data_IF_049707627854
#
_entry.id   IF_049707627854
#
_cell.length_a   1.000
_cell.length_b   1.000
_cell.length_c   1.000
_cell.angle_alpha   90.00
_cell.angle_beta   90.00
_cell.angle_gamma   90.00
#
_symmetry.space_group_name_H-M   'P 1'
#
loop_
_entity.id
_entity.type
_entity.pdbx_description
1 polymer ?
#
# COMPACT_ATOMS: atom_id res chain seq x y z
N UNK A 1 -8.52 -2.69 -35.43
CA UNK A 1 -9.65 -3.30 -35.52
C UNK A 1 -9.80 -3.73 -34.16
N UNK A 2 -9.19 -5.19 -34.21
CA UNK A 2 -9.52 -6.23 -32.55
C UNK A 2 -8.75 -5.37 -31.43
N UNK A 3 -7.47 -4.84 -31.17
CA UNK A 3 -7.20 -4.23 -29.96
C UNK A 3 -8.38 -2.89 -29.68
N UNK A 4 -8.96 -1.88 -30.99
CA UNK A 4 -10.25 -1.11 -30.19
C UNK A 4 -11.01 -1.95 -29.66
N UNK A 5 -11.47 -2.83 -30.16
CA UNK A 5 -12.51 -3.42 -29.45
C UNK A 5 -12.62 -4.33 -28.34
N UNK A 6 -10.98 -4.69 -27.73
CA UNK A 6 -10.63 -5.15 -26.58
C UNK A 6 -10.63 -4.27 -25.83
N UNK A 7 -10.33 -2.94 -25.77
CA UNK A 7 -10.53 -1.95 -25.08
C UNK A 7 -11.38 -1.16 -24.75
N UNK A 8 -12.64 -0.96 -26.00
CA UNK A 8 -13.99 -0.68 -25.90
C UNK A 8 -14.39 -1.88 -24.75
N UNK A 9 -14.15 -2.94 -24.75
CA UNK A 9 -14.81 -4.01 -23.58
C UNK A 9 -14.49 -3.79 -22.51
N UNK A 10 -13.12 -3.61 -22.25
CA UNK A 10 -12.59 -3.43 -21.26
C UNK A 10 -12.87 -2.21 -20.26
N UNK A 11 -13.17 -1.26 -20.90
CA UNK A 11 -13.95 0.15 -20.72
C UNK A 11 -15.39 0.24 -20.16
N UNK A 12 -16.04 -0.87 -21.06
CA UNK A 12 -17.17 -1.16 -20.46
C UNK A 12 -17.89 -1.97 -19.21
N UNK A 13 -16.48 -3.02 -19.11
CA UNK A 13 -16.34 -3.86 -17.90
C UNK A 13 -15.82 -3.14 -16.76
N UNK A 14 -15.05 -2.13 -16.91
CA UNK A 14 -14.35 -1.07 -16.09
C UNK A 14 -15.62 -0.31 -15.55
N UNK A 15 -16.01 0.79 -16.20
CA UNK A 15 -17.37 1.34 -16.17
C UNK A 15 -18.72 0.42 -15.22
N UNK A 16 -18.74 -0.84 -15.87
CA UNK A 16 -19.84 -1.83 -15.12
C UNK A 16 -19.55 -1.72 -13.05
N UNK A 17 -17.62 -2.32 -13.35
CA UNK A 17 -17.20 -2.69 -12.20
C UNK A 17 -17.00 -1.40 -11.02
N UNK A 18 -16.98 -0.15 -11.61
CA UNK A 18 -17.27 0.76 -10.86
C UNK A 18 -18.44 1.70 -10.39
N UNK A 19 -19.49 1.10 -11.54
CA UNK A 19 -21.32 1.45 -11.37
C UNK A 19 -21.20 0.95 -10.16
N UNK A 20 -21.06 -0.24 -10.09
CA UNK A 20 -21.60 -1.29 -8.89
C UNK A 20 -21.07 -1.06 -7.32
N UNK A 21 -19.38 -0.58 -7.96
CA UNK A 21 -19.11 0.02 -6.38
C UNK A 21 -19.26 1.47 -6.10
N UNK A 22 -20.28 2.41 -6.93
CA UNK A 22 -20.63 3.43 -6.38
C UNK A 22 -21.57 3.23 -5.89
N UNK A 23 -22.61 2.40 -5.44
CA UNK A 23 -24.12 2.96 -4.80
C UNK A 23 -24.31 2.82 -3.63
N UNK A 24 -23.33 2.47 -2.53
CA UNK A 24 -22.64 2.38 -1.47
C UNK A 24 -21.67 3.08 -0.73
N UNK A 25 -21.55 4.14 -0.89
CA UNK A 25 -20.86 5.50 -0.04
C UNK A 25 -21.80 6.06 1.06
N UNK A 26 -21.72 4.99 2.03
CA UNK A 26 -22.11 5.79 3.18
C UNK A 26 -21.51 6.74 4.24
N UNK A 27 -22.52 7.35 4.82
CA UNK A 27 -21.71 8.66 5.17
C UNK A 27 -20.41 7.74 7.05
N UNK A 28 -19.76 8.62 6.82
CA UNK A 28 -18.71 7.96 7.93
C UNK A 28 -19.30 8.61 9.46
N UNK A 29 -19.16 7.84 10.85
CA UNK A 29 -19.52 8.29 12.05
C UNK A 29 -18.02 8.90 12.30
N UNK A 30 -17.59 9.73 13.32
CA UNK A 30 -16.61 10.35 13.20
C UNK A 30 -15.53 9.00 13.27
N UNK A 31 -14.43 9.19 12.98
CA UNK A 31 -13.51 7.95 12.92
C UNK A 31 -12.36 8.25 13.35
N UNK A 32 -11.93 7.35 14.20
CA UNK A 32 -11.14 7.08 15.12
C UNK A 32 -9.31 7.89 14.52
N UNK A 33 -9.39 7.99 13.25
CA UNK A 33 -8.60 8.25 12.01
C UNK A 33 -8.48 10.07 12.36
N UNK A 34 -7.32 10.64 12.97
CA UNK A 34 -6.87 12.33 12.70
C UNK A 34 -6.15 12.19 11.50
N UNK A 35 -6.46 13.14 10.34
CA UNK A 35 -5.86 14.22 9.40
C UNK A 35 -4.48 15.09 10.28
N UNK A 36 -3.64 14.82 9.46
CA UNK A 36 -2.57 15.42 9.51
C UNK A 36 -2.51 16.36 8.31
N UNK A 37 -1.99 17.13 8.38
CA UNK A 37 -1.96 18.34 7.18
C UNK A 37 -0.34 18.98 6.72
N UNK A 38 0.22 18.81 7.89
CA UNK A 38 1.69 19.38 7.69
C UNK A 38 2.55 18.06 8.06
N UNK A 39 2.67 17.07 7.05
CA UNK A 39 4.04 16.23 7.08
C UNK A 39 5.00 16.25 6.28
N UNK A 40 5.05 17.59 5.50
CA UNK A 40 6.33 17.69 4.51
C UNK A 40 5.78 17.65 2.97
N UNK A 41 6.50 16.79 2.31
CA UNK A 41 6.71 17.02 1.00
C UNK A 41 5.69 16.00 0.71
N UNK A 42 4.81 16.07 -0.53
CA UNK A 42 3.20 15.62 -0.79
C UNK A 42 3.29 15.89 -2.21
N UNK A 43 4.00 15.58 -2.96
CA UNK A 43 4.12 15.14 -4.74
C UNK A 43 2.51 14.73 -4.88
N UNK A 44 2.10 13.79 -4.75
CA UNK A 44 1.34 13.20 -5.14
C UNK A 44 -0.17 13.56 -4.35
N UNK A 45 0.25 14.58 -3.83
CA UNK A 45 -1.30 15.37 -3.26
C UNK A 45 -2.28 14.59 -2.48
N UNK A 46 -1.78 13.73 -1.51
CA UNK A 46 -2.49 12.99 -0.98
C UNK A 46 -2.99 13.47 0.42
N UNK A 47 -3.73 13.26 1.20
CA UNK A 47 -4.42 13.41 2.85
C UNK A 47 -3.67 12.46 3.70
N UNK A 48 -2.75 12.46 4.44
CA UNK A 48 -2.62 11.42 5.56
C UNK A 48 -3.44 11.55 6.99
N UNK A 49 -3.93 10.35 7.04
CA UNK A 49 -4.84 10.56 8.40
C UNK A 49 -4.07 9.43 9.00
N UNK A 50 -4.17 9.24 10.49
CA UNK A 50 -3.35 8.53 11.51
C UNK A 50 -4.53 7.90 12.57
N UNK A 51 -4.11 7.01 13.23
CA UNK A 51 -4.63 6.47 14.20
C UNK A 51 -3.41 6.26 15.55
N UNK A 52 -3.43 6.72 16.46
CA UNK A 52 -2.51 6.68 17.94
C UNK A 52 -3.33 5.70 18.92
N UNK A 53 -3.08 4.50 19.32
CA UNK A 53 -3.77 4.27 20.32
C UNK A 53 -3.78 4.46 21.57
N UNK A 54 -4.71 5.22 22.67
CA UNK A 54 -3.80 5.56 23.54
C UNK A 54 -3.02 4.95 24.82
N UNK A 55 -2.97 4.16 24.26
CA UNK A 55 -1.66 2.93 25.06
C UNK A 55 -1.44 2.48 24.04
N UNK A 56 0.31 2.90 23.94
CA UNK A 56 1.44 2.27 22.88
C UNK A 56 2.78 1.98 23.79
N UNK A 57 3.54 1.28 23.53
CA UNK A 57 4.64 1.23 24.29
C UNK A 57 5.89 1.67 23.76
N UNK A 58 6.79 1.83 24.16
CA UNK A 58 8.13 2.02 23.34
C UNK A 58 8.17 2.05 22.36
N UNK A 59 8.55 2.46 21.32
CA UNK A 59 8.93 2.12 20.12
C UNK A 59 7.70 1.08 19.29
N UNK A 60 6.65 1.47 19.26
CA UNK A 60 6.00 0.90 18.44
C UNK A 60 6.02 0.35 16.80
N UNK A 61 4.96 -0.29 16.60
CA UNK A 61 5.16 -1.00 15.38
C UNK A 61 3.94 -0.03 14.58
N UNK A 62 4.32 -0.15 13.06
CA UNK A 62 3.65 0.92 12.07
C UNK A 62 2.87 0.54 10.66
N UNK A 63 1.48 0.25 11.13
CA UNK A 63 0.74 -0.14 9.76
C UNK A 63 0.36 1.01 8.74
N UNK A 64 1.13 1.05 7.67
CA UNK A 64 0.50 1.79 6.52
C UNK A 64 -0.72 0.76 5.88
N UNK A 65 -2.10 1.41 5.42
CA UNK A 65 -3.27 0.87 5.49
C UNK A 65 -3.45 1.67 4.01
N UNK A 66 -3.77 0.79 2.78
CA UNK A 66 -4.14 1.69 1.70
C UNK A 66 -5.80 1.30 1.03
N UNK A 67 -6.55 1.96 0.73
CA UNK A 67 -7.64 1.51 0.17
C UNK A 67 -7.69 1.32 -1.16
N UNK A 68 -8.96 0.82 -1.41
CA UNK A 68 -9.40 0.32 -3.12
C UNK A 68 -10.13 1.45 -3.47
N UNK A 69 -10.07 1.37 -4.59
CA UNK A 69 -10.80 3.14 -5.50
C UNK A 69 -12.57 2.95 -4.90
N UNK A 70 -12.68 3.96 -5.04
CA UNK A 70 -14.49 4.76 -4.58
C UNK A 70 -14.37 4.59 -2.79
N UNK A 71 -13.78 3.79 -1.94
CA UNK A 71 -13.36 3.95 -0.76
C UNK A 71 -12.62 4.77 -0.39
N UNK A 72 -12.65 5.42 0.94
CA UNK A 72 -11.63 6.52 1.58
C UNK A 72 -11.02 5.98 2.77
N UNK A 73 -10.66 6.20 3.09
CA UNK A 73 -9.35 5.77 4.90
C UNK A 73 -10.11 5.30 5.93
N UNK A 74 -11.19 6.37 6.27
CA UNK A 74 -11.81 6.19 7.74
C UNK A 74 -13.48 4.89 7.33
N UNK A 75 -13.81 4.88 5.94
CA UNK A 75 -15.08 3.63 5.58
C UNK A 75 -13.50 2.21 5.48
N UNK A 76 -12.62 2.72 4.88
CA UNK A 76 -12.00 1.10 4.88
C UNK A 76 -11.19 0.71 6.29
N UNK A 77 -10.96 1.77 6.74
CA UNK A 77 -10.45 1.22 8.56
C UNK A 77 -11.57 0.41 9.46
N UNK A 78 -12.26 1.36 9.32
CA UNK A 78 -13.54 0.59 9.23
C UNK A 78 -14.33 -0.51 9.50
N UNK A 79 -14.31 -0.59 8.30
CA UNK A 79 -14.53 -1.61 7.27
C UNK A 79 -12.78 -2.93 8.00
N UNK A 80 -12.13 -2.51 7.21
CA UNK A 80 -11.20 -4.23 8.34
C UNK A 80 -11.04 -4.56 9.10
N UNK A 81 -11.18 -3.34 10.05
CA UNK A 81 -10.77 -3.62 11.69
C UNK A 81 -9.92 -2.97 12.14
N UNK A 82 -8.56 -2.55 11.29
CA UNK A 82 -7.28 -2.58 11.58
C UNK A 82 -7.36 -1.45 12.61
N UNK A 83 -8.16 -0.31 13.02
CA UNK A 83 -7.72 0.75 14.17
C UNK A 83 -8.10 -0.14 15.63
N UNK A 84 -9.29 -1.06 15.65
CA UNK A 84 -9.72 -2.16 16.61
C UNK A 84 -8.06 -3.05 16.67
N UNK A 85 -7.28 -3.33 15.83
CA UNK A 85 -6.40 -4.51 16.10
C UNK A 85 -5.49 -3.26 16.81
N UNK A 86 -5.00 -2.36 15.77
CA UNK A 86 -4.14 -1.26 17.01
C UNK A 86 -4.43 -0.56 18.10
N UNK A 87 -5.61 -0.61 18.54
CA UNK A 87 -6.34 -0.45 20.29
C UNK A 87 -5.48 -1.70 21.04
N UNK A 88 -5.93 -2.79 20.36
CA UNK A 88 -5.45 -4.04 21.20
C UNK A 88 -4.34 -4.86 21.44
N UNK A 89 -3.48 -4.03 20.25
CA UNK A 89 -1.81 -4.98 20.40
C UNK A 89 -1.04 -3.47 19.98
N UNK A 90 -1.60 -2.11 20.05
CA UNK A 90 -0.37 -1.34 20.63
C UNK A 90 0.84 -0.74 19.42
N UNK A 91 -0.28 -0.90 18.48
CA UNK A 91 0.19 -0.32 17.23
C UNK A 91 0.24 0.45 16.05
N UNK A 92 0.45 1.53 15.44
CA UNK A 92 0.16 2.50 15.08
C UNK A 92 -0.59 2.36 13.38
N UNK A 93 -1.23 3.10 12.79
CA UNK A 93 -1.64 3.48 12.21
C UNK A 93 -1.30 4.63 10.95
N UNK A 94 -1.08 4.48 9.71
CA UNK A 94 -0.80 5.83 9.08
C UNK A 94 -1.65 5.02 7.67
N UNK A 95 -3.18 5.75 7.41
CA UNK A 95 -4.04 5.32 6.08
C UNK A 95 -4.24 6.88 5.52
N UNK A 96 -3.25 6.75 4.34
CA UNK A 96 -3.40 7.51 3.14
C UNK A 96 -4.65 7.68 2.46
N UNK A 97 -4.95 8.82 2.00
CA UNK A 97 -6.38 8.87 1.33
C UNK A 97 -5.89 9.19 0.32
N UNK A 98 -6.40 8.84 -0.77
CA UNK A 98 -6.40 9.48 -2.54
C UNK A 98 -7.82 10.91 -2.59
N UNK A 99 -7.42 11.53 -3.06
CA UNK A 99 -7.95 12.90 -3.78
C UNK A 99 -8.95 12.71 -4.58
N UNK A 100 -10.09 13.45 -4.79
CA UNK A 100 -10.93 12.97 -6.17
C UNK A 100 -10.29 13.47 -7.53
N UNK A 101 -9.57 15.16 -6.65
CA UNK A 101 -8.70 16.06 -7.83
C UNK A 101 -7.42 15.05 -8.20
N UNK A 102 -6.98 14.55 -8.04
CA UNK A 102 -5.99 13.23 -8.15
C UNK A 102 -6.38 12.35 -8.96
N UNK A 103 -7.82 11.29 -9.03
CA UNK A 103 -8.70 10.89 -9.46
C UNK A 103 -9.91 11.00 -8.73
N UNK A 104 -10.95 10.74 -9.97
CA UNK A 104 -12.48 11.00 -9.84
C UNK A 104 -12.89 9.31 -8.77
N UNK A 105 -12.35 8.00 -8.99
CA UNK A 105 -12.47 7.40 -8.50
C UNK A 105 -11.74 6.88 -6.92
N UNK A 106 -11.11 8.05 -7.04
CA UNK A 106 -10.31 7.70 -5.40
C UNK A 106 -9.39 6.67 -5.64
N UNK A 107 -8.60 6.34 -6.80
CA UNK A 107 -8.14 5.38 -6.70
C UNK A 107 -6.54 5.93 -6.69
N UNK A 108 -6.04 4.83 -6.15
CA UNK A 108 -4.16 4.83 -6.13
C UNK A 108 -3.73 4.84 -7.41
N UNK A 109 -2.78 5.74 -8.33
CA UNK A 109 -2.34 5.82 -9.71
C UNK A 109 -1.25 5.02 -9.56
N UNK A 110 -1.27 3.34 -9.52
CA UNK A 110 -0.66 2.64 -9.44
C UNK A 110 0.17 2.40 -11.11
N UNK A 111 -0.32 3.11 -12.22
CA UNK A 111 0.04 2.43 -13.22
C UNK A 111 1.19 3.94 -13.36
N UNK A 112 0.42 4.66 -12.65
CA UNK A 112 1.42 6.09 -13.38
C UNK A 112 2.47 6.25 -13.35
N UNK A 113 3.59 6.52 -14.17
CA UNK A 113 4.81 6.67 -13.57
C UNK A 113 5.43 7.94 -12.47
N UNK A 114 4.82 8.68 -12.98
CA UNK A 114 5.04 10.03 -12.32
C UNK A 114 4.38 9.41 -10.79
N UNK A 115 3.45 9.26 -10.70
CA UNK A 115 3.13 8.71 -9.19
C UNK A 115 3.87 7.34 -8.14
N UNK A 116 4.59 6.22 -8.86
CA UNK A 116 4.61 5.29 -8.71
C UNK A 116 6.63 4.95 -8.62
N UNK A 117 7.11 5.92 -9.08
CA UNK A 117 8.97 6.20 -8.99
C UNK A 117 9.41 6.33 -7.57
N UNK A 118 10.69 6.11 -7.39
CA UNK A 118 10.90 6.37 -5.95
C UNK A 118 11.26 7.87 -6.44
N UNK A 119 10.75 8.86 -5.36
CA UNK A 119 11.18 10.01 -4.92
C UNK A 119 9.77 11.27 -5.94
N UNK A 120 9.02 10.29 -6.09
CA UNK A 120 7.80 11.07 -7.22
C UNK A 120 6.34 11.03 -7.08
N UNK A 121 5.56 11.25 -7.16
CA UNK A 121 3.94 11.63 -6.82
C UNK A 121 3.69 11.07 -5.97
N UNK A 122 2.88 10.08 -6.06
CA UNK A 122 2.02 9.13 -4.70
C UNK A 122 2.95 8.27 -3.82
N UNK A 123 3.85 7.71 -4.43
CA UNK A 123 5.17 6.61 -3.74
C UNK A 123 6.14 7.39 -3.05
N UNK A 124 6.66 8.90 -2.97
CA UNK A 124 7.02 9.55 -2.05
C UNK A 124 6.14 10.73 -1.41
N UNK A 125 5.15 10.70 -1.50
CA UNK A 125 3.83 11.43 -0.42
C UNK A 125 3.67 10.61 0.60
N UNK A 126 3.56 9.01 0.18
CA UNK A 126 3.31 7.61 1.60
C UNK A 126 4.78 7.78 2.12
N UNK A 127 5.50 7.54 1.74
CA UNK A 127 7.21 7.57 2.27
C UNK A 127 7.04 8.97 2.98
N UNK A 128 6.93 9.61 2.50
CA UNK A 128 7.04 11.21 3.70
C UNK A 128 6.07 11.12 5.09
N UNK A 129 4.87 10.66 4.30
CA UNK A 129 3.87 10.52 5.60
C UNK A 129 4.73 9.14 6.71
N UNK A 130 5.37 8.07 6.31
CA UNK A 130 5.83 7.31 7.08
C UNK A 130 7.03 7.74 7.81
N UNK A 131 8.11 8.48 7.40
CA UNK A 131 8.94 9.43 7.94
C UNK A 131 8.41 10.62 8.99
N UNK A 132 7.52 11.01 8.73
CA UNK A 132 6.63 11.69 9.82
C UNK A 132 6.09 11.34 11.22
N UNK A 133 5.15 9.94 11.04
CA UNK A 133 5.23 8.65 12.15
C UNK A 133 6.65 8.46 12.70
N UNK A 134 7.46 8.17 12.19
CA UNK A 134 8.59 7.65 12.73
C UNK A 134 9.28 8.86 13.71
N UNK A 135 9.21 10.09 13.34
CA UNK A 135 9.96 11.15 13.72
C UNK A 135 9.02 11.49 15.25
N UNK A 136 7.70 11.87 15.13
CA UNK A 136 6.66 12.37 15.94
C UNK A 136 6.39 11.12 16.96
N UNK A 137 5.92 9.80 16.59
CA UNK A 137 5.69 8.56 17.19
C UNK A 137 6.93 7.50 18.20
N UNK A 138 8.10 8.05 17.61
CA UNK A 138 9.51 6.64 17.69
C UNK A 138 9.08 5.63 17.45
N UNK A 139 8.22 5.50 15.91
CA UNK A 139 7.99 4.19 15.53
C UNK A 139 9.70 3.42 15.45
N UNK A 140 9.34 1.97 15.76
CA UNK A 140 10.44 0.93 15.40
C UNK A 140 10.48 1.41 13.65
N UNK A 141 11.22 1.58 13.08
CA UNK A 141 12.14 1.38 11.52
C UNK A 141 11.99 -0.19 11.20
N UNK A 142 12.00 -0.90 12.15
CA UNK A 142 12.03 -2.11 12.16
C UNK A 142 10.36 -3.32 11.76
N UNK A 143 9.58 -2.11 12.48
CA UNK A 143 8.15 -2.88 12.12
C UNK A 143 7.47 -2.05 11.57
N UNK A 144 7.93 -1.48 10.45
CA UNK A 144 7.00 -0.87 9.38
C UNK A 144 5.99 -1.59 8.30
N UNK A 145 5.12 -1.81 7.87
CA UNK A 145 4.37 -2.81 7.42
C UNK A 145 3.61 -1.60 6.54
N UNK A 146 2.87 -2.65 5.40
CA UNK A 146 2.34 -1.79 4.37
C UNK A 146 1.33 -2.90 3.94
N UNK A 147 -0.13 -2.49 4.14
CA UNK A 147 -1.00 -3.62 2.91
C UNK A 147 -2.14 -2.52 2.64
N UNK A 148 -2.74 -3.22 1.50
CA UNK A 148 -3.99 -2.40 0.93
C UNK A 148 -5.03 -3.82 0.13
N UNK A 149 -5.96 -3.08 -0.30
CA UNK A 149 -6.55 -3.65 -1.28
C UNK A 149 -6.71 -2.75 -3.08
N UNK A 150 -6.46 -4.00 -3.81
CA UNK A 150 -7.30 -3.16 -5.15
C UNK A 150 -6.28 -2.70 -5.89
N UNK A 151 -6.53 -0.86 -5.69
CA UNK A 151 -5.44 -0.12 -6.48
C UNK A 151 -4.76 0.23 -5.09
N UNK A 152 -4.85 -0.01 -3.60
CA UNK A 152 -4.32 -0.09 -2.68
C UNK A 152 -3.13 -1.31 -2.78
N UNK A 153 -3.75 -2.38 -3.26
CA UNK A 153 -2.69 -3.57 -3.11
C UNK A 153 -1.55 -3.47 -4.03
N UNK A 154 -2.19 -2.75 -5.29
CA UNK A 154 -1.32 -2.59 -6.18
C UNK A 154 0.00 -1.22 -5.73
N UNK A 155 -0.68 -0.46 -5.32
CA UNK A 155 0.36 0.52 -4.39
C UNK A 155 1.42 -0.38 -3.46
N UNK A 156 0.38 -0.96 -2.83
CA UNK A 156 1.55 -1.84 -1.72
C UNK A 156 2.92 -2.49 -2.18
N UNK A 157 2.24 -2.91 -3.64
CA UNK A 157 3.48 -3.22 -4.30
C UNK A 157 4.43 -2.29 -4.35
N UNK A 158 4.48 -1.42 -5.24
CA UNK A 158 4.92 -0.34 -5.42
C UNK A 158 5.92 0.22 -4.17
N UNK A 159 5.21 0.67 -3.26
CA UNK A 159 6.11 0.79 -2.00
C UNK A 159 7.04 -0.63 -1.46
N UNK A 160 6.70 -1.62 -1.62
CA UNK A 160 7.65 -2.73 -1.48
C UNK A 160 8.48 -2.48 -2.45
N UNK A 161 8.43 -2.31 -3.56
CA UNK A 161 9.39 -2.19 -4.82
C UNK A 161 10.67 -0.71 -4.94
N UNK A 162 9.58 0.38 -4.36
CA UNK A 162 10.47 1.58 -4.54
C UNK A 162 11.53 2.13 -3.36
N UNK A 163 10.24 1.43 -2.43
CA UNK A 163 11.41 2.02 -0.72
C UNK A 163 11.58 0.45 0.25
N UNK A 164 11.74 -0.71 -0.58
CA UNK A 164 11.93 -1.64 0.44
C UNK A 164 13.21 -1.48 1.59
N UNK A 165 13.74 -0.70 1.70
CA UNK A 165 14.63 -0.47 2.80
C UNK A 165 13.71 0.08 4.40
N UNK A 166 12.25 0.32 3.83
CA UNK A 166 11.60 1.10 5.21
C UNK A 166 10.76 -0.02 5.25
N UNK A 167 10.08 -1.03 4.95
CA UNK A 167 9.32 -2.09 5.01
C UNK A 167 9.78 -3.25 5.79
N UNK A 168 9.74 -3.98 6.88
CA UNK A 168 9.63 -5.05 7.27
C UNK A 168 8.99 -6.38 6.53
N UNK A 169 7.65 -6.29 6.06
CA UNK A 169 6.73 -7.47 5.42
C UNK A 169 5.65 -6.25 4.98
N UNK A 170 5.03 -6.27 3.69
CA UNK A 170 3.82 -6.23 3.08
C UNK A 170 2.66 -7.17 3.05
N UNK A 171 1.47 -6.65 2.61
CA UNK A 171 0.12 -7.71 2.19
C UNK A 171 -0.58 -6.88 1.26
N UNK A 172 -0.26 -7.49 0.24
CA UNK A 172 -1.16 -7.70 -1.21
C UNK A 172 -2.15 -7.95 -1.52
N UNK A 173 -3.58 -7.06 -0.99
CA UNK A 173 -5.17 -7.84 -1.67
C UNK A 173 -5.76 -7.64 -2.59
N UNK A 174 -5.62 -8.35 -3.57
CA UNK A 174 -6.46 -8.08 -5.08
C UNK A 174 -5.66 -7.41 -5.35
N UNK A 175 -4.07 -7.39 -5.27
CA UNK A 175 -3.50 -6.21 -6.31
C UNK A 175 -3.03 -6.46 -7.49
N UNK A 176 -1.65 -6.31 -7.81
CA UNK A 176 -0.99 -6.57 -9.41
C UNK A 176 0.36 -6.09 -8.79
N UNK A 177 1.28 -7.04 -9.67
CA UNK A 177 2.55 -6.88 -9.15
C UNK A 177 3.48 -5.89 -10.13
N UNK A 178 4.28 -5.50 -9.37
CA UNK A 178 5.49 -4.09 -9.19
C UNK A 178 5.62 -4.00 -10.86
N UNK A 179 5.52 -3.15 -11.46
CA UNK A 179 5.78 -2.96 -12.60
C UNK A 179 5.04 -3.83 -13.97
N UNK A 180 3.66 -3.80 -13.55
CA UNK A 180 2.65 -4.30 -14.73
C UNK A 180 1.79 -3.75 -15.57
N UNK A 181 1.70 -2.65 -15.18
CA UNK A 181 1.63 -1.02 -16.19
C UNK A 181 1.85 0.04 -15.85
N UNK A 182 2.43 0.66 -17.05
CA UNK A 182 3.08 2.20 -17.07
C UNK A 182 2.06 3.02 -17.51
N UNK A 183 0.67 2.52 -18.36
CA UNK A 183 -0.44 3.35 -18.57
C UNK A 183 -1.66 2.78 -18.10
N UNK A 184 -3.05 3.68 -18.15
CA UNK A 184 -3.85 2.90 -18.49
C UNK A 184 -4.47 2.21 -18.89
N UNK A 185 -4.67 1.61 -19.84
CA UNK A 185 -5.06 0.49 -20.82
C UNK A 185 -3.58 -0.69 -20.41
N UNK A 186 -2.37 -0.75 -19.71
CA UNK A 186 -1.61 -1.74 -19.62
C UNK A 186 -2.37 -2.30 -18.41
N UNK A 187 -3.10 -1.11 -17.48
CA UNK A 187 -3.44 -1.57 -15.90
C UNK A 187 -4.61 -2.13 -16.49
N UNK A 188 -5.63 -2.17 -17.14
CA UNK A 188 -6.60 -2.87 -17.57
C UNK A 188 -6.74 -3.86 -18.13
N UNK A 189 -5.62 -4.22 -19.36
CA UNK A 189 -5.07 -5.77 -19.41
C UNK A 189 -4.68 -6.24 -18.52
N UNK A 190 -3.82 -5.85 -17.59
CA UNK A 190 -3.59 -6.64 -16.29
C UNK A 190 -4.57 -7.17 -15.52
N UNK A 191 -5.45 -6.22 -15.17
CA UNK A 191 -6.82 -6.05 -14.29
C UNK A 191 -7.46 -7.43 -14.92
N UNK A 192 -7.67 -7.35 -16.31
CA UNK A 192 -8.86 -8.45 -16.65
C UNK A 192 -8.59 -9.41 -17.21
N UNK A 193 -7.34 -9.50 -17.72
CA UNK A 193 -6.59 -10.83 -18.09
C UNK A 193 -4.88 -11.56 -17.36
N UNK A 194 -4.52 -10.85 -16.68
CA UNK A 194 -3.34 -10.92 -16.18
C UNK A 194 -2.17 -10.21 -17.17
N UNK A 195 -0.86 -10.30 -16.97
CA UNK A 195 0.17 -10.51 -17.73
C UNK A 195 1.35 -11.15 -17.65
N UNK A 196 1.23 -12.53 -17.94
CA UNK A 196 2.31 -13.39 -17.34
C UNK A 196 3.49 -13.55 -17.82
N UNK A 197 4.30 -13.30 -16.74
CA UNK A 197 6.03 -13.16 -17.67
C UNK A 197 6.62 -14.12 -16.69
N UNK A 198 7.79 -14.41 -16.88
CA UNK A 198 8.65 -15.41 -16.38
C UNK A 198 9.05 -14.18 -14.71
N UNK A 199 9.81 -14.99 -14.16
CA UNK A 199 9.92 -15.20 -13.14
C UNK A 199 11.14 -14.08 -12.60
N UNK A 200 11.77 -14.00 -13.10
CA UNK A 200 13.49 -13.30 -13.39
C UNK A 200 12.58 -11.68 -13.84
N UNK A 201 11.94 -11.70 -15.03
CA UNK A 201 11.58 -10.90 -15.77
C UNK A 201 10.53 -9.80 -15.04
N UNK A 202 9.73 -10.34 -13.75
CA UNK A 202 8.98 -9.82 -12.68
C UNK A 202 10.47 -9.33 -11.47
N UNK A 203 11.56 -9.77 -11.05
CA UNK A 203 12.13 -9.92 -10.14
C UNK A 203 12.94 -8.49 -10.40
N UNK A 204 13.60 -8.66 -11.91
CA UNK A 204 14.18 -7.42 -11.92
C UNK A 204 13.72 -6.20 -12.23
N UNK A 205 12.70 -5.90 -12.57
CA UNK A 205 11.70 -4.75 -12.16
C UNK A 205 11.57 -4.66 -10.86
N UNK A 206 11.31 -5.18 -9.81
CA UNK A 206 11.91 -5.02 -8.44
C UNK A 206 13.00 -4.64 -8.00
N UNK A 207 14.21 -5.41 -8.15
CA UNK A 207 15.51 -4.40 -8.45
C UNK A 207 15.69 -3.92 -8.98
N UNK A 208 15.70 -3.00 -10.49
CA UNK A 208 15.30 -1.68 -10.96
C UNK A 208 15.08 -0.70 -10.01
N UNK A 209 13.82 -0.93 -9.51
CA UNK A 209 13.17 0.48 -9.04
C UNK A 209 14.23 0.95 -7.70
N UNK A 210 15.11 0.16 -7.18
CA UNK A 210 15.42 1.28 -5.95
C UNK A 210 17.21 0.69 -6.25
N UNK A 211 17.88 1.20 -5.14
CA UNK A 211 19.13 1.09 -5.44
C UNK A 211 19.69 -0.21 -3.92
N UNK A 212 18.25 -0.52 -3.58
CA UNK A 212 18.60 -1.66 -2.56
C UNK A 212 19.10 -2.85 -3.29
N UNK A 213 19.89 -3.51 -1.98
CA UNK A 213 20.38 -4.84 -2.02
C UNK A 213 20.06 -6.26 -1.48
N UNK A 214 18.69 -5.68 -0.56
CA UNK A 214 18.41 -6.75 0.79
C UNK A 214 18.70 -6.05 1.72
N UNK A 215 18.47 -6.48 2.96
CA UNK A 215 17.28 -7.96 2.63
C UNK A 215 16.10 -7.44 2.50
N UNK A 216 15.26 -8.34 1.75
CA UNK A 216 13.76 -7.72 0.60
C UNK A 216 12.54 -7.95 2.07
N UNK A 217 11.86 -6.75 2.21
CA UNK A 217 10.61 -7.08 2.95
C UNK A 217 9.93 -8.72 2.74
N UNK A 218 9.42 -9.41 3.36
CA UNK A 218 8.62 -10.47 3.42
C UNK A 218 7.11 -10.08 2.60
N UNK A 219 6.39 -10.85 1.78
CA UNK A 219 5.49 -10.42 1.22
C UNK A 219 4.17 -11.78 1.56
N UNK A 220 2.92 -11.05 2.15
CA UNK A 220 1.42 -12.22 1.67
C UNK A 220 0.82 -11.37 1.01
N UNK A 221 0.24 -12.50 0.25
CA UNK A 221 -0.86 -12.36 -0.90
C UNK A 221 -2.17 -12.75 -0.78
N UNK A 222 -3.22 -11.87 -1.15
CA UNK A 222 -4.48 -12.47 -0.92
C UNK A 222 -5.26 -12.22 -1.94
N UNK A 223 -5.93 -13.57 -2.83
CA UNK A 223 -7.00 -13.26 -3.88
C UNK A 223 -8.45 -14.26 -3.54
N UNK A 224 -9.35 -13.67 -3.84
CA UNK A 224 -10.39 -14.22 -3.85
C UNK A 224 -10.90 -15.22 -5.61
N UNK A 225 -11.07 -16.70 -5.78
CA UNK A 225 -10.60 -17.30 -6.61
C UNK A 225 -11.92 -17.28 -7.52
N UNK A 226 -12.68 -15.84 -7.41
CA UNK A 226 -13.95 -15.68 -8.29
C UNK A 226 -14.00 -14.13 -8.62
N UNK A 227 -12.94 -13.30 -7.95
CA UNK A 227 -12.42 -12.08 -8.44
C UNK A 227 -12.86 -11.77 -9.94
N UNK A 228 -13.21 -10.98 -10.47
CA UNK A 228 -13.61 -10.75 -12.06
C UNK A 228 -12.92 -9.30 -12.11
N UNK A 229 -12.27 -8.28 -11.74
CA UNK A 229 -12.03 -6.91 -11.42
C UNK A 229 -10.07 -6.99 -11.62
N UNK A 230 -9.69 -8.03 -10.41
CA UNK A 230 -8.63 -8.44 -10.64
C UNK A 230 -8.85 -9.73 -10.55
N UNK A 231 -8.08 -10.26 -11.81
CA UNK A 231 -7.65 -11.65 -12.06
C UNK A 231 -7.20 -12.56 -10.96
N UNK A 232 -7.49 -13.38 -10.47
CA UNK A 232 -6.92 -14.09 -9.58
C UNK A 232 -5.62 -14.66 -10.05
N UNK A 233 -5.27 -14.81 -11.48
CA UNK A 233 -3.53 -15.03 -11.95
C UNK A 233 -2.92 -13.98 -11.67
N UNK A 234 -3.37 -12.79 -11.13
CA UNK A 234 -1.81 -11.56 -10.73
C UNK A 234 -1.67 -12.03 -9.20
N UNK A 235 -2.22 -13.08 -8.37
CA UNK A 235 -1.68 -13.24 -7.29
C UNK A 235 -0.75 -14.47 -7.49
N UNK A 236 -0.69 -15.35 -9.04
CA UNK A 236 0.43 -15.83 -9.16
C UNK A 236 1.30 -15.00 -10.05
N UNK A 237 1.42 -14.17 -10.79
CA UNK A 237 2.34 -13.47 -10.98
C UNK A 237 3.00 -12.67 -9.68
N UNK A 238 2.59 -12.25 -8.87
CA UNK A 238 3.30 -11.34 -7.74
C UNK A 238 4.16 -12.64 -6.70
N UNK A 239 3.23 -13.78 -6.30
CA UNK A 239 3.72 -14.79 -6.16
C UNK A 239 5.69 -14.94 -6.89
N UNK A 240 5.03 -14.85 -8.22
CA UNK A 240 6.51 -15.59 -9.13
C UNK A 240 7.67 -13.95 -8.96
N UNK A 241 6.72 -13.11 -8.73
CA UNK A 241 7.65 -11.52 -8.61
C UNK A 241 8.82 -11.52 -7.23
N UNK A 242 7.99 -11.95 -6.06
CA UNK A 242 8.84 -11.99 -5.05
C UNK A 242 9.20 -13.48 -4.55
N UNK A 243 8.92 -14.62 -5.35
CA UNK A 243 9.92 -15.84 -5.12
C UNK A 243 11.42 -15.51 -5.95
N UNK A 244 11.09 -14.99 -6.85
CA UNK A 244 12.32 -14.44 -7.63
C UNK A 244 13.13 -13.35 -6.74
N UNK A 245 12.71 -12.48 -6.72
CA UNK A 245 13.80 -11.28 -5.75
C UNK A 245 14.09 -12.00 -4.48
N UNK A 246 13.23 -13.02 -3.83
CA UNK A 246 13.68 -13.77 -2.65
C UNK A 246 14.87 -15.09 -3.06
N UNK A 247 15.07 -15.43 -4.20
CA UNK A 247 15.81 -16.45 -4.81
C UNK A 247 14.79 -17.72 -4.41
N UNK A 248 14.30 -18.20 -4.16
CA UNK A 248 13.10 -19.23 -4.02
C UNK A 248 12.57 -20.33 -5.07
N UNK A 249 12.61 -21.19 -4.61
CA UNK A 249 11.79 -22.04 -5.93
C UNK A 249 10.39 -21.81 -5.75
N UNK A 250 9.27 -20.93 -6.91
CA UNK A 250 8.11 -21.31 -6.66
C UNK A 250 6.87 -22.26 -6.41
N UNK A 251 7.95 -23.36 -6.94
CA UNK A 251 7.53 -24.86 -6.90
C UNK A 251 7.23 -25.99 -5.70
N UNK A 252 8.11 -25.09 -4.89
CA UNK A 252 8.38 -25.71 -3.34
C UNK A 252 7.79 -25.09 -2.46
N UNK A 253 6.39 -24.42 -2.69
CA UNK A 253 5.55 -23.97 -1.33
C UNK A 253 4.77 -25.22 -0.54
N UNK A 254 5.04 -24.60 0.73
CA UNK A 254 4.55 -25.80 1.73
C UNK A 254 2.45 -25.54 1.87
N UNK A 255 1.62 -26.26 1.37
CA UNK A 255 0.27 -25.76 1.40
C UNK A 255 -0.25 -26.48 2.31
N UNK A 256 -1.37 -25.74 3.35
CA UNK A 256 -2.23 -25.76 4.08
C UNK A 256 -3.61 -25.37 3.66
N UNK A 257 -4.46 -25.59 4.50
CA UNK A 257 -6.02 -24.99 4.18
C UNK A 257 -6.04 -23.59 5.95
N UNK A 258 -6.34 -22.25 5.84
CA UNK A 258 -6.53 -21.97 6.96
C UNK A 258 -8.11 -21.23 6.68
N UNK A 259 -8.78 -21.96 7.86
CA UNK A 259 -10.10 -21.67 7.64
C UNK A 259 -10.47 -22.14 6.37
N UNK A 260 -11.57 -21.36 5.41
CA UNK A 260 -11.96 -21.50 3.83
C UNK A 260 -10.88 -21.09 3.02
N UNK A 261 -9.52 -20.94 3.22
CA UNK A 261 -8.40 -20.12 2.39
C UNK A 261 -7.60 -21.42 2.23
N UNK A 262 -7.35 -21.81 0.88
CA UNK A 262 -5.82 -22.40 0.40
C UNK A 262 -4.59 -21.55 0.77
N UNK A 263 -3.56 -22.03 1.50
CA UNK A 263 -2.69 -21.15 2.15
C UNK A 263 -1.25 -21.45 1.26
N UNK A 264 -0.42 -21.20 0.53
CA UNK A 264 1.12 -21.46 0.38
C UNK A 264 1.83 -21.04 1.25
N UNK A 265 3.31 -21.05 1.24
CA UNK A 265 3.88 -20.96 1.67
C UNK A 265 5.94 -21.02 1.10
N UNK A 266 6.27 -20.42 1.13
CA UNK A 266 7.86 -20.20 0.72
C UNK A 266 8.69 -19.25 1.75
N UNK A 267 9.54 -20.79 2.35
CA UNK A 267 10.49 -19.93 3.13
C UNK A 267 11.58 -19.53 3.04
N UNK A 268 12.52 -18.95 3.61
CA UNK A 268 13.88 -18.64 3.01
C UNK A 268 14.87 -19.70 4.06
N UNK A 269 16.34 -19.41 3.77
CA UNK A 269 17.30 -20.66 4.04
C UNK A 269 17.13 -20.52 5.70
N UNK A 270 16.52 -19.59 6.28
CA UNK A 270 16.37 -19.36 7.82
C UNK A 270 15.67 -20.23 8.39
N UNK A 271 14.43 -20.61 7.56
CA UNK A 271 12.93 -20.94 7.90
C UNK A 271 12.35 -19.70 8.13
N UNK A 272 12.44 -18.70 8.05
CA UNK A 272 10.99 -17.88 7.67
C UNK A 272 10.41 -17.44 7.23
N UNK A 273 9.37 -17.23 6.72
CA UNK A 273 8.40 -17.08 5.69
C UNK A 273 8.58 -15.63 4.81
N UNK A 274 9.28 -15.98 4.05
CA UNK A 274 9.21 -14.90 2.85
C UNK A 274 8.61 -14.41 2.25
N UNK A 275 7.62 -15.77 1.33
CA UNK A 275 6.41 -15.19 0.89
C UNK A 275 5.55 -16.17 1.78
N UNK A 276 3.93 -15.68 1.12
CA UNK A 276 3.16 -16.80 1.88
C UNK A 276 1.87 -15.87 0.97
N UNK A 277 0.81 -17.03 0.32
CA UNK A 277 0.12 -16.70 -0.40
C UNK A 277 -1.24 -17.54 0.08
N UNK A 278 -2.63 -16.67 -0.19
CA UNK A 278 -3.60 -17.15 0.38
C UNK A 278 -4.81 -16.77 -0.63
N UNK A 279 -5.45 -18.45 -1.17
CA UNK A 279 -6.71 -18.50 -2.63
C UNK A 279 -8.10 -18.39 -1.49
N UNK A 280 -9.14 -17.50 -1.63
CA UNK A 280 -10.12 -17.64 -1.26
C UNK A 280 -11.11 -18.16 -2.00
N UNK A 281 -11.64 -19.46 -1.51
CA UNK A 281 -12.80 -20.13 -3.14
C UNK A 281 -14.30 -19.59 -3.06
N UNK A 282 -14.40 -18.88 -3.65
CA UNK A 282 -15.92 -18.41 -4.16
C UNK A 282 -15.75 -16.75 -3.83
N UNK A 283 -14.55 -15.99 -3.03
CA UNK A 283 -14.42 -14.75 -2.72
C UNK A 283 -14.26 -14.16 -4.22
N UNK A 284 -15.05 -12.80 -4.08
CA UNK A 284 -15.52 -12.12 -5.11
C UNK A 284 -13.88 -11.06 -4.71
N UNK A 285 -14.22 -9.70 -5.46
CA UNK A 285 -13.36 -8.52 -5.73
C UNK A 285 -13.31 -7.70 -4.08
N UNK A 286 -12.27 -8.24 -3.50
CA UNK A 286 -12.44 -7.60 -1.99
C UNK A 286 -11.81 -7.79 -0.87
N UNK A 287 -11.65 -7.11 0.19
CA UNK A 287 -10.86 -8.10 1.43
C UNK A 287 -11.55 -9.05 2.14
N UNK A 288 -11.07 -10.31 2.66
CA UNK A 288 -11.47 -11.10 3.14
C UNK A 288 -11.80 -11.03 4.47
N UNK A 289 -13.41 -11.13 5.41
CA UNK A 289 -13.12 -10.97 6.71
C UNK A 289 -13.84 -11.92 7.50
N UNK A 290 -13.55 -12.56 8.84
CA UNK A 290 -14.31 -13.18 9.60
C UNK A 290 -15.00 -12.03 10.80
N UNK A 291 -16.23 -12.09 10.30
CA UNK A 291 -17.56 -11.31 11.08
C UNK A 291 -17.76 -11.61 12.36
N UNK A 292 -17.17 -13.32 12.65
CA UNK A 292 -18.26 -14.18 13.64
C UNK A 292 -17.94 -13.56 15.17
N UNK A 293 -18.19 -14.75 15.99
CA UNK A 293 -17.72 -14.31 17.62
C UNK A 293 -16.56 -15.09 18.02
N UNK A 294 -15.19 -14.08 17.86
CA UNK A 294 -13.93 -14.36 18.14
C UNK A 294 -12.70 -13.56 18.30
N UNK A 295 -11.60 -13.73 18.53
CA UNK A 295 -10.70 -13.10 18.67
C UNK A 295 -10.13 -12.54 17.25
N UNK A 296 -9.82 -13.40 16.87
CA UNK A 296 -9.47 -13.17 15.28
C UNK A 296 -10.36 -12.34 14.31
N UNK A 297 -11.74 -12.25 14.67
CA UNK A 297 -12.78 -11.44 14.09
C UNK A 297 -12.47 -9.94 13.98
N UNK A 298 -12.46 -9.39 12.88
CA UNK A 298 -12.59 -8.20 13.07
C UNK A 298 -13.30 -7.64 11.66
N UNK A 299 -13.68 -6.09 11.92
CA UNK A 299 -14.39 -5.35 10.72
C UNK A 299 -15.28 -5.26 10.52
N UNK A 300 -16.41 -4.90 9.75
CA UNK A 300 -17.76 -4.87 9.63
C UNK A 300 -17.56 -5.16 7.75
N UNK A 301 -18.68 -6.49 7.67
CA UNK A 301 -18.82 -6.00 6.25
C UNK A 301 -19.69 -5.28 5.14
N UNK A 302 -19.15 -5.26 4.24
CA UNK A 302 -19.88 -3.91 3.24
C UNK A 302 -19.54 -4.14 1.76
N UNK A 303 -19.36 -2.95 1.47
CA UNK A 303 -19.14 -2.85 -0.44
C UNK A 303 -17.01 -3.12 0.06
N UNK A 304 -16.87 -4.20 -0.90
CA UNK A 304 -15.78 -4.97 -1.19
C UNK A 304 -15.01 -5.29 0.59
N UNK A 305 -15.76 -5.31 1.27
CA UNK A 305 -15.47 -5.81 2.66
C UNK A 305 -16.48 -7.09 3.15
N UNK A 306 -15.88 -8.18 2.44
CA UNK A 306 -16.18 -9.52 2.15
C UNK A 306 -16.50 -10.87 3.19
N UNK A 307 -17.94 -11.53 3.77
CA UNK A 307 -17.64 -12.30 4.33
C UNK A 307 -17.03 -13.72 3.80
N UNK A 308 -15.78 -14.20 4.61
CA UNK A 308 -15.30 -15.26 3.95
C UNK A 308 -15.01 -16.50 4.78
N UNK A 309 -15.54 -15.99 6.29
CA UNK A 309 -14.68 -17.34 7.39
C UNK A 309 -13.29 -17.67 7.84
N UNK A 310 -12.30 -16.28 7.40
CA UNK A 310 -11.21 -16.00 7.52
C UNK A 310 -11.04 -14.27 7.13
N UNK A 311 -10.49 -14.10 8.21
CA UNK A 311 -10.14 -12.31 8.40
C UNK A 311 -8.61 -12.38 7.94
N UNK A 312 -8.31 -11.20 6.52
CA UNK A 312 -7.09 -11.18 6.30
C UNK A 312 -6.62 -10.27 7.40
N UNK A 313 -6.99 -9.16 7.71
CA UNK A 313 -6.37 -7.99 8.66
C UNK A 313 -5.82 -9.05 10.09
N UNK A 314 -6.58 -9.68 10.49
CA UNK A 314 -5.65 -10.54 11.65
C UNK A 314 -4.76 -11.58 11.11
N UNK A 315 -4.62 -12.14 10.26
CA UNK A 315 -3.59 -13.19 9.33
C UNK A 315 -2.54 -11.93 9.37
N UNK A 316 -2.86 -10.76 8.33
CA UNK A 316 -1.77 -10.38 8.39
C UNK A 316 -1.13 -9.71 9.10
N UNK A 317 -2.02 -9.14 10.56
CA UNK A 317 -0.84 -8.56 11.36
C UNK A 317 -0.01 -9.55 11.80
N UNK A 318 -0.77 -10.88 12.39
CA UNK A 318 0.04 -12.34 12.81
C UNK A 318 1.07 -12.38 12.03
N UNK A 319 1.39 -12.06 10.60
CA UNK A 319 1.97 -12.27 9.58
C UNK A 319 3.50 -11.47 9.82
N UNK A 320 2.75 -10.12 10.21
CA UNK A 320 3.87 -8.84 10.43
C UNK A 320 4.32 -9.16 12.31
N UNK A 321 3.77 -9.92 12.87
CA UNK A 321 4.49 -10.44 13.94
C UNK A 321 3.83 -9.26 15.14
N UNK A 322 2.81 -8.76 15.20
CA UNK A 322 1.75 -7.87 15.59
C UNK A 322 1.07 -8.27 16.39
N UNK A 323 0.64 -9.21 16.83
CA UNK A 323 -0.53 -10.16 17.64
C UNK A 323 0.10 -10.93 18.87
N UNK A 324 1.42 -11.11 18.79
CA UNK A 324 2.61 -11.87 19.90
C UNK A 324 2.40 -10.64 20.87
N UNK A 325 2.00 -9.83 21.04
CA UNK A 325 2.81 -8.38 21.87
C UNK A 325 1.81 -7.97 23.18
N UNK A 326 1.25 -9.33 23.63
CA UNK A 326 1.48 -9.48 25.21
C UNK A 326 3.13 -9.74 25.40
N UNK A 327 3.61 -8.23 25.69
CA UNK A 327 5.08 -8.64 26.79
C UNK A 327 4.07 -9.01 27.92
N UNK A 328 4.53 -10.44 28.19
CA UNK A 328 4.46 -10.52 29.63
C UNK A 328 4.50 -9.42 30.91
N UNK A 329 4.06 -9.16 31.27
CA UNK A 329 3.34 -8.14 32.24
C UNK A 329 3.46 -9.07 33.62
N UNK A 330 4.60 -10.07 33.95
CA UNK A 330 4.63 -10.46 35.04
C UNK A 330 4.20 -9.14 35.78
N UNK A 331 3.82 -9.83 36.78
CA UNK A 331 3.14 -8.70 37.76
C UNK A 331 4.30 -8.10 38.57
N UNK A 332 4.33 -6.95 38.17
CA UNK A 332 5.52 -6.46 38.77
C UNK A 332 5.08 -6.65 40.56
N UNK A 333 6.36 -6.85 41.49
CA UNK A 333 6.20 -7.47 42.50
C UNK A 333 6.66 -5.52 42.78
N UNK A 334 5.26 -5.11 43.84
CA UNK A 334 5.09 -3.86 44.15
C UNK A 334 6.46 -3.76 45.00
N UNK A 335 7.15 -2.76 44.32
CA UNK A 335 8.10 -2.38 45.18
C UNK A 335 8.06 -0.68 45.50
N UNK A 336 8.09 -0.75 46.76
CA UNK A 336 8.12 0.75 47.79
C UNK A 336 9.34 1.46 47.00
N UNK A 337 8.87 2.18 46.84
CA UNK A 337 10.13 3.33 46.06
C UNK A 337 10.00 4.77 47.44
N UNK A 338 11.13 4.77 48.45
CA UNK A 338 11.51 5.84 48.86
C UNK A 338 11.71 6.73 47.98
N UNK A 339 11.23 8.09 49.05
CA UNK A 339 11.55 9.55 48.07
C UNK A 339 12.57 10.48 47.80
N UNK A 340 13.04 10.93 46.71
CA UNK A 340 14.07 11.41 45.81
C UNK A 340 15.07 12.19 46.52
N UNK A 341 16.33 12.31 46.22
CA UNK A 341 17.36 13.72 46.64
C UNK A 341 17.17 14.02 46.15
N UNK A 342 17.50 15.73 46.69
CA UNK A 342 17.25 17.07 46.17
C UNK A 342 18.36 17.29 44.43
N UNK A 343 17.95 18.11 43.67
CA UNK A 343 18.51 18.51 42.75
C UNK A 343 20.06 19.13 42.73
N UNK A 344 21.44 18.95 41.86
CA UNK A 344 22.16 19.63 41.95
C UNK A 344 22.32 20.72 40.70
N UNK A 345 23.02 21.81 40.60
CA UNK A 345 23.22 22.35 39.71
C UNK A 345 23.79 22.20 38.69
N UNK A 346 23.04 22.77 37.61
CA UNK A 346 23.26 22.95 36.12
C UNK A 346 24.88 23.06 35.18
N UNK A 347 25.65 22.58 34.86
CA UNK A 347 26.74 23.26 33.92
C UNK A 347 26.43 23.62 33.01
N UNK A 348 27.30 25.14 32.94
CA UNK A 348 27.30 25.78 31.16
C UNK A 348 27.65 24.88 29.65
N UNK A 349 26.84 25.55 28.81
CA UNK A 349 27.16 25.10 27.06
C UNK A 349 28.02 25.92 26.44
N UNK A 350 29.43 25.44 25.79
CA UNK A 350 29.84 26.54 25.35
C UNK A 350 29.47 26.97 24.18
N UNK A 351 30.27 28.21 23.59
CA UNK A 351 29.30 29.01 22.42
C UNK A 351 29.11 28.22 20.87
N UNK A 352 28.81 28.61 19.69
CA UNK A 352 28.64 28.49 18.75
C UNK A 352 29.76 29.42 17.67
N UNK A 353 30.65 28.23 17.05
CA UNK A 353 31.22 29.26 15.82
C UNK A 353 29.86 29.68 14.59
N UNK A 354 30.12 31.14 14.41
CA UNK A 354 29.22 30.95 13.11
C UNK A 354 29.41 30.76 11.86
N UNK A 355 29.58 29.96 10.82
CA UNK A 355 29.14 29.87 9.44
C UNK A 355 29.11 30.90 8.37
N UNK A 356 30.10 31.34 8.00
CA UNK A 356 29.81 33.14 6.65
C UNK A 356 29.12 32.13 5.23
N UNK A 357 28.03 33.36 5.26
CA UNK A 357 27.55 33.60 3.63
C UNK A 357 28.69 32.60 2.61
N UNK A 358 27.49 31.96 1.72
CA UNK A 358 28.18 31.70 0.78
C UNK A 358 27.10 32.23 -0.38
N UNK A 359 27.31 32.43 -1.85
CA UNK A 359 26.37 33.55 -2.57
C UNK A 359 26.12 32.50 -3.62
N UNK A 360 25.23 32.45 -4.26
CA UNK A 360 24.33 31.74 -5.60
C UNK A 360 24.93 32.54 -7.18
N UNK A 361 25.38 31.41 -7.70
CA UNK A 361 25.16 31.80 -8.80
C UNK A 361 23.65 32.07 -10.02
N UNK A 362 23.38 32.91 -10.74
CA UNK A 362 22.01 32.99 -11.09
C UNK A 362 22.07 32.16 -12.71
N UNK A 363 20.77 32.10 -12.88
CA UNK A 363 20.07 31.33 -14.07
C UNK A 363 20.55 31.79 -15.58
N UNK A 364 20.96 31.12 -16.00
CA UNK A 364 20.57 31.23 -17.71
C UNK A 364 19.32 30.32 -18.65
N UNK A 365 18.46 31.27 -18.97
CA UNK A 365 17.48 31.15 -20.02
C UNK A 365 17.91 31.10 -21.50
N UNK A 366 17.22 29.63 -22.66
CA UNK A 366 17.54 29.88 -23.77
C UNK A 366 16.09 30.31 -24.51
N UNK A 367 16.12 31.37 -25.41
CA UNK A 367 14.87 32.20 -26.25
C UNK A 367 14.79 31.12 -27.76
N UNK A 368 13.78 30.93 -28.16
CA UNK A 368 13.15 30.44 -29.16
C UNK A 368 13.33 30.50 -30.48
N UNK A 369 13.61 29.23 -31.31
CA UNK A 369 14.05 29.33 -32.98
C UNK A 369 12.32 28.99 -33.74
N UNK A 370 12.32 29.21 -34.84
CA UNK A 370 10.90 29.24 -35.66
C UNK A 370 11.41 27.45 -36.23
N UNK A 371 10.22 26.72 -36.40
CA UNK A 371 9.66 25.78 -37.23
C UNK A 371 9.09 26.20 -38.66
N UNK A 372 9.34 24.89 -39.56
CA UNK A 372 8.24 25.35 -40.75
C UNK A 372 6.80 24.07 -40.16
N UNK A 373 5.95 24.33 -40.92
CA UNK A 373 5.08 23.51 -41.91
C UNK A 373 4.83 22.17 -42.16
N UNK A 374 3.80 22.19 -41.96
CA UNK A 374 3.17 20.73 -43.06
C UNK A 374 3.21 19.47 -43.30
N UNK A 375 1.69 19.05 -42.82
CA UNK A 375 0.66 17.98 -43.29
C UNK A 375 0.39 17.14 -42.52
N UNK A 376 -1.13 16.75 -42.60
CA UNK A 376 -1.80 15.33 -42.06
C UNK A 376 -1.68 14.60 -40.99
N UNK A 377 -2.45 14.82 -39.85
CA UNK A 377 -2.33 14.20 -38.80
C UNK A 377 -2.94 12.84 -38.82
N UNK A 378 -2.34 11.80 -38.57
CA UNK A 378 -3.32 10.87 -38.33
C UNK A 378 -3.68 10.84 -37.19
N UNK A 379 -5.10 10.20 -36.95
CA UNK A 379 -5.94 10.15 -35.80
C UNK A 379 -5.31 9.82 -34.51
N UNK A 380 -4.22 10.49 -33.87
CA UNK A 380 -3.50 9.84 -32.86
C UNK A 380 -4.95 9.49 -31.96
N UNK A 381 -4.87 8.13 -31.73
CA UNK A 381 -5.92 6.94 -31.01
C UNK A 381 -5.57 7.17 -29.82
N UNK A 382 -4.13 7.59 -29.34
CA UNK A 382 -4.15 7.66 -27.80
C UNK A 382 -4.32 9.16 -27.12
N UNK A 383 -4.57 10.29 -28.35
CA UNK A 383 -5.12 11.61 -27.71
C UNK A 383 -6.01 11.27 -27.77
N UNK A 384 -7.09 10.65 -28.90
CA UNK A 384 -8.61 10.73 -28.42
C UNK A 384 -9.01 9.50 -27.46
N UNK A 385 -8.53 8.76 -27.00
CA UNK A 385 -8.58 7.55 -25.54
C UNK A 385 -8.00 8.65 -24.37
N UNK A 386 -7.31 9.50 -24.24
CA UNK A 386 -6.74 10.00 -23.36
C UNK A 386 -7.69 11.37 -23.46
N UNK A 387 -8.15 12.13 -24.13
CA UNK A 387 -9.38 13.06 -24.12
C UNK A 387 -10.78 12.82 -23.69
N UNK A 388 -11.06 11.09 -24.03
CA UNK A 388 -12.22 10.56 -24.00
C UNK A 388 -12.24 10.22 -22.18
N UNK A 389 -10.84 9.51 -21.42
CA UNK A 389 -10.30 9.42 -20.43
C UNK A 389 -10.69 10.77 -19.52
N UNK A 390 -10.02 11.72 -20.10
CA UNK A 390 -9.85 12.90 -19.06
C UNK A 390 -12.03 13.53 -19.07
N UNK A 391 -12.66 13.31 -20.36
CA UNK A 391 -13.69 13.56 -20.35
C UNK A 391 -14.79 12.54 -19.31
N UNK A 392 -14.17 11.19 -19.22
CA UNK A 392 -14.54 10.09 -17.72
C UNK A 392 -14.19 10.87 -16.71
N UNK A 393 -13.40 11.53 -16.63
CA UNK A 393 -12.11 12.15 -15.34
C UNK A 393 -11.25 10.58 -15.05
N UNK A 394 -11.08 10.07 -15.43
CA UNK A 394 -10.06 9.15 -15.44
C UNK A 394 -8.69 9.19 -15.10
N UNK A 395 -8.09 10.24 -15.57
CA UNK A 395 -6.91 10.99 -15.58
C UNK A 395 -6.77 12.48 -15.25
N UNK A 396 -5.92 12.92 -14.60
CA UNK A 396 -5.54 14.53 -14.13
C UNK A 396 -5.60 15.27 -15.52
N UNK A 397 -6.07 16.44 -16.12
CA UNK A 397 -5.58 17.43 -16.96
C UNK A 397 -4.30 17.85 -17.44
#
# INVERSE_FOLDING_TARGET
MAKLGRTIANLARYAKAMESMAATAGAAEPGRLVEVSDFGANPGNLRMLAHVPAQVGPRPGLVVVLHGCKQNAGGYDQGTGWSDLADRHGFLLLVPEQRPANNPNNCFSWFEPGDTRRGAGEAASIRAMVAWMVREHGVDEERIFVTGLSAGGAMTAVMLATYPEVFAAGAIVAGLPYGSAQTMQEAFEGMFTARPRAARAWGDLVREASPHRGPWPRVSVWHGSADTTVVPANADEIVKQWTDVHGLNPGAAERTREGTAERAVWRDRSGAVAVESFSIPGLAHGTPLDTGPGEACCGRAGPFLLEAGISSTHHIARFFGLLDGRAETRPAEAVIIPPAPRAAPERPVPPQRELAAFTAPRREEPRPGPGPGGRTLPIDVEAVINKALRAAGLIKP
#
